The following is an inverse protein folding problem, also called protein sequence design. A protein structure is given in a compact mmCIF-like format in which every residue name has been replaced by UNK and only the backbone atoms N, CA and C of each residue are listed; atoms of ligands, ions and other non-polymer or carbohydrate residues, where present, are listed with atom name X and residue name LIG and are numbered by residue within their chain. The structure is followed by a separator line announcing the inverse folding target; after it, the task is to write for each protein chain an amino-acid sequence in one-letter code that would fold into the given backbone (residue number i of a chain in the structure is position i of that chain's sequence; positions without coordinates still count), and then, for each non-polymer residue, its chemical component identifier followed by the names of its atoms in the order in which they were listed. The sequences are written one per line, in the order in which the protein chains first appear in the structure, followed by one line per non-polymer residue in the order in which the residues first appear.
data_IF_894499583209
#
_entry.id   IF_894499583209
#
_cell.length_a   1.000
_cell.length_b   1.000
_cell.length_c   1.000
_cell.angle_alpha   90.00
_cell.angle_beta   90.00
_cell.angle_gamma   90.00
#
_symmetry.space_group_name_H-M   'P 1'
#
loop_
_entity.id
_entity.type
_entity.pdbx_description
1 polymer ?
#
# COMPACT_ATOMS: atom_id res chain seq x y z
N UNK A 1 35.40 2.51 2.38
CA UNK A 1 35.44 2.37 1.09
C UNK A 1 34.01 2.49 0.56
N UNK A 2 33.52 3.38 -0.73
CA UNK A 2 32.60 3.98 -1.13
C UNK A 2 32.10 2.99 -1.86
N UNK A 3 30.58 2.25 -1.18
CA UNK A 3 29.71 1.97 -1.95
C UNK A 3 29.04 1.97 -3.47
N UNK A 4 29.71 1.25 -4.84
CA UNK A 4 29.64 1.80 -5.98
C UNK A 4 28.34 2.65 -6.25
N UNK A 5 27.54 3.30 -6.33
CA UNK A 5 26.68 4.21 -6.98
C UNK A 5 25.94 3.54 -8.02
N UNK A 6 24.99 2.74 -7.43
CA UNK A 6 23.72 2.29 -8.16
C UNK A 6 23.23 3.29 -9.00
N UNK A 7 23.44 2.62 -10.65
CA UNK A 7 22.94 4.10 -11.29
C UNK A 7 21.40 4.63 -11.19
N UNK A 8 21.05 5.48 -10.44
CA UNK A 8 19.90 6.04 -10.12
C UNK A 8 18.91 6.05 -11.63
N UNK A 9 18.10 5.17 -12.10
CA UNK A 9 16.92 5.73 -12.90
C UNK A 9 16.86 7.19 -13.50
N UNK A 10 16.89 7.94 -14.66
CA UNK A 10 17.22 8.96 -14.92
C UNK A 10 15.76 9.56 -14.59
N UNK A 11 15.64 11.18 -14.10
CA UNK A 11 14.48 11.60 -13.42
C UNK A 11 13.35 11.64 -14.54
N UNK A 12 13.34 11.28 -16.06
CA UNK A 12 12.21 11.24 -16.45
C UNK A 12 11.96 10.06 -16.68
N UNK A 13 12.39 8.77 -16.29
CA UNK A 13 11.81 7.28 -16.16
C UNK A 13 10.61 7.39 -15.95
N UNK A 14 9.72 6.25 -16.30
CA UNK A 14 8.52 5.54 -15.92
C UNK A 14 8.84 4.57 -15.60
N UNK A 15 8.08 3.90 -14.87
CA UNK A 15 8.47 1.96 -14.79
C UNK A 15 7.91 1.36 -15.81
N UNK A 16 8.13 0.04 -16.55
CA UNK A 16 7.63 -0.74 -16.88
C UNK A 16 6.49 -1.31 -16.28
N UNK A 17 5.52 -1.88 -16.44
CA UNK A 17 4.71 -2.78 -15.20
C UNK A 17 5.27 -4.21 -15.48
N UNK A 18 5.44 -5.09 -14.30
CA UNK A 18 5.66 -6.45 -14.69
C UNK A 18 5.41 -7.76 -15.82
N UNK A 19 4.24 -7.21 -16.20
CA UNK A 19 3.34 -8.16 -16.95
C UNK A 19 2.45 -8.53 -16.37
N UNK A 20 1.90 -8.70 -15.13
CA UNK A 20 0.73 -8.96 -14.27
C UNK A 20 0.97 -7.10 -12.85
N UNK A 21 -0.39 -8.17 -12.06
CA UNK A 21 -0.27 -6.93 -11.20
C UNK A 21 0.51 -7.12 -10.09
N UNK A 22 1.03 -6.04 -9.99
CA UNK A 22 2.10 -5.85 -9.11
C UNK A 22 1.91 -7.07 -7.77
N UNK A 23 3.02 -7.35 -7.22
CA UNK A 23 3.45 -7.89 -5.82
C UNK A 23 3.48 -6.98 -4.84
N UNK A 24 3.25 -7.29 -3.37
CA UNK A 24 4.07 -6.71 -2.43
C UNK A 24 5.82 -6.84 -2.37
N UNK A 25 6.08 -8.25 -3.00
CA UNK A 25 7.58 -7.84 -3.46
C UNK A 25 8.06 -6.92 -4.30
N UNK A 26 7.32 -6.76 -5.40
CA UNK A 26 7.52 -5.80 -6.80
C UNK A 26 7.61 -4.28 -5.65
N UNK A 27 7.24 -4.01 -5.05
CA UNK A 27 6.67 -2.50 -4.80
C UNK A 27 7.49 -2.40 -3.28
N UNK A 28 7.75 -3.36 -2.37
CA UNK A 28 8.59 -2.83 -1.49
C UNK A 28 9.95 -4.15 -1.22
N UNK A 29 10.26 -3.96 -2.32
CA UNK A 29 11.63 -4.85 -2.25
C UNK A 29 12.67 -3.96 -2.02
N UNK A 30 13.43 -4.12 -0.72
CA UNK A 30 14.48 -3.54 0.02
C UNK A 30 13.62 -2.91 1.11
N UNK A 31 12.81 -3.47 1.44
CA UNK A 31 12.15 -3.35 3.16
C UNK A 31 13.16 -4.00 3.91
N UNK A 32 13.37 -3.61 5.04
CA UNK A 32 14.10 -4.28 6.08
C UNK A 32 13.46 -3.89 7.72
N UNK A 33 13.36 -5.16 8.80
CA UNK A 33 11.95 -4.86 9.49
C UNK A 33 12.81 -3.90 10.57
N UNK A 34 14.66 -3.88 10.94
CA UNK A 34 15.28 -3.26 11.51
C UNK A 34 15.78 -2.01 11.15
N UNK A 35 15.47 -1.79 10.24
CA UNK A 35 16.19 -0.39 9.39
C UNK A 35 15.01 0.52 8.67
N UNK A 36 14.53 1.69 9.63
CA UNK A 36 13.80 2.61 9.89
C UNK A 36 13.48 3.62 7.95
N UNK A 37 14.77 3.65 7.45
CA UNK A 37 15.35 4.38 6.72
C UNK A 37 14.71 3.32 5.42
N UNK A 38 14.25 1.76 5.22
CA UNK A 38 14.04 0.94 4.42
C UNK A 38 12.83 1.41 3.65
N UNK A 39 11.79 2.16 4.26
CA UNK A 39 10.60 2.49 4.01
C UNK A 39 10.66 3.43 2.71
N UNK A 40 11.59 4.28 2.83
CA UNK A 40 12.21 5.47 2.00
C UNK A 40 12.76 4.77 0.84
N UNK A 41 13.21 3.61 0.58
CA UNK A 41 14.11 2.91 -0.61
C UNK A 41 13.59 1.95 -1.61
N UNK A 42 12.37 1.77 -0.83
CA UNK A 42 11.25 0.72 -1.33
C UNK A 42 11.20 1.26 -2.70
N UNK A 43 10.96 0.66 -3.73
CA UNK A 43 10.51 0.80 -5.23
C UNK A 43 9.03 1.89 -5.36
N UNK A 44 8.25 1.87 -4.93
CA UNK A 44 6.89 2.57 -4.33
C UNK A 44 7.35 4.09 -4.00
N UNK A 45 7.99 4.10 -2.64
CA UNK A 45 8.23 5.26 -2.50
C UNK A 45 9.35 5.76 -3.13
N UNK A 46 10.02 5.27 -4.16
CA UNK A 46 11.25 5.93 -5.10
C UNK A 46 10.52 6.74 -6.14
N UNK A 47 9.52 5.66 -6.40
CA UNK A 47 8.55 5.92 -7.71
C UNK A 47 7.41 7.25 -7.30
N UNK A 48 7.20 7.31 -5.68
CA UNK A 48 5.99 8.24 -5.79
C UNK A 48 6.81 9.64 -5.17
N UNK A 49 8.44 9.44 -4.75
CA UNK A 49 8.70 10.65 -5.02
C UNK A 49 9.55 11.44 -5.91
N UNK A 50 9.55 10.10 -7.21
CA UNK A 50 9.99 10.38 -8.65
C UNK A 50 9.42 11.21 -9.37
N UNK A 51 7.92 10.36 -9.26
CA UNK A 51 6.67 11.19 -10.00
C UNK A 51 6.05 12.42 -9.36
N UNK A 52 6.82 13.13 -8.17
CA UNK A 52 6.39 14.34 -7.28
C UNK A 52 7.03 15.08 -7.90
N UNK A 53 8.49 14.98 -8.24
CA UNK A 53 9.58 15.76 -9.06
C UNK A 53 9.15 15.88 -10.49
N UNK A 54 8.38 14.59 -10.92
CA UNK A 54 7.88 15.20 -12.65
C UNK A 54 6.23 15.80 -12.54
N UNK A 55 5.46 16.16 -11.63
CA UNK A 55 4.45 16.37 -11.55
C UNK A 55 3.43 15.09 -11.35
N UNK A 56 3.04 15.09 -9.92
CA UNK A 56 2.06 13.88 -9.20
C UNK A 56 0.83 14.07 -10.51
N UNK A 57 -0.15 15.29 -10.55
CA UNK A 57 -1.81 15.15 -11.63
C UNK A 57 -1.22 15.66 -12.87
N UNK A 58 -0.70 16.04 -13.48
CA UNK A 58 0.25 16.01 -14.42
C UNK A 58 1.94 16.53 -15.32
N UNK A 59 2.46 15.23 -15.83
CA UNK A 59 3.97 15.89 -15.65
C UNK A 59 4.08 16.83 -16.27
N UNK A 60 5.28 17.48 -16.34
CA UNK A 60 5.51 18.43 -16.95
C UNK A 60 5.97 18.28 -18.54
N UNK A 61 6.86 17.08 -18.33
CA UNK A 61 7.22 16.37 -19.35
C UNK A 61 6.39 15.65 -20.41
N UNK A 62 5.83 15.95 -21.85
CA UNK A 62 5.19 15.23 -22.80
C UNK A 62 5.29 13.54 -22.62
N UNK A 63 6.31 13.37 -22.96
CA UNK A 63 7.42 11.77 -22.96
C UNK A 63 6.43 11.03 -21.61
N UNK A 64 7.04 11.68 -20.31
CA UNK A 64 6.91 11.42 -19.14
C UNK A 64 4.93 11.07 -19.06
N UNK A 65 4.05 11.90 -19.35
CA UNK A 65 2.73 11.99 -19.47
C UNK A 65 2.16 10.76 -20.35
N UNK A 66 2.99 10.37 -21.35
CA UNK A 66 2.41 9.35 -22.77
C UNK A 66 2.96 8.39 -22.21
N UNK A 67 4.31 8.09 -21.29
CA UNK A 67 5.02 6.75 -20.52
C UNK A 67 3.67 6.25 -19.52
N UNK A 68 3.58 7.24 -18.40
CA UNK A 68 2.58 7.00 -17.48
C UNK A 68 1.14 6.10 -17.77
N UNK A 69 1.01 6.93 -19.18
CA UNK A 69 -0.38 6.30 -19.51
C UNK A 69 -0.25 5.53 -20.31
N UNK A 70 0.83 4.39 -21.22
CA UNK A 70 1.49 3.38 -21.18
C UNK A 70 1.47 2.17 -20.08
N UNK A 71 2.18 3.11 -19.37
CA UNK A 71 2.01 2.01 -18.03
C UNK A 71 0.71 2.02 -17.67
N UNK A 72 -0.26 2.82 -17.60
CA UNK A 72 -1.62 2.65 -16.40
C UNK A 72 -2.66 1.86 -17.27
N UNK A 73 -2.66 1.93 -18.64
CA UNK A 73 -3.08 1.22 -19.61
C UNK A 73 -2.77 -0.40 -19.64
N UNK A 74 -1.62 -0.56 -19.76
CA UNK A 74 -1.02 -1.81 -19.32
C UNK A 74 -1.22 -2.74 -17.85
N UNK A 75 -1.56 -2.01 -16.46
CA UNK A 75 -2.18 -2.21 -15.45
C UNK A 75 -3.61 -2.37 -15.53
N UNK A 76 -4.27 -1.82 -16.23
CA UNK A 76 -5.85 -1.96 -16.56
C UNK A 76 -5.79 -2.92 -17.36
N UNK A 77 -5.40 -3.83 -18.07
CA UNK A 77 -5.12 -4.72 -18.80
C UNK A 77 -4.96 -5.76 -18.15
N UNK A 78 -3.95 -5.83 -17.08
CA UNK A 78 -3.96 -7.21 -16.08
C UNK A 78 -4.49 -7.09 -15.41
N UNK A 79 -5.58 -6.03 -14.71
CA UNK A 79 -6.82 -5.78 -13.40
C UNK A 79 -7.66 -6.72 -14.46
N UNK A 80 -8.49 -6.39 -15.48
CA UNK A 80 -8.87 -6.83 -16.23
C UNK A 80 -9.09 -8.20 -16.70
N UNK A 81 -7.39 -8.46 -16.33
CA UNK A 81 -7.17 -10.50 -16.47
C UNK A 81 -7.57 -10.74 -15.58
N UNK A 82 -7.13 -10.51 -14.63
CA UNK A 82 -7.14 -10.92 -12.97
C UNK A 82 -8.68 -11.09 -12.35
N UNK A 83 -9.47 -10.22 -12.90
CA UNK A 83 -10.84 -9.85 -12.24
C UNK A 83 -12.13 -11.02 -13.16
N UNK A 84 -11.61 -11.34 -14.61
CA UNK A 84 -12.35 -11.68 -15.41
C UNK A 84 -12.97 -12.97 -14.82
N UNK A 85 -13.96 -13.84 -15.13
CA UNK A 85 -14.68 -14.83 -14.25
C UNK A 85 -14.55 -14.88 -12.80
N UNK A 86 -14.08 -13.90 -12.13
CA UNK A 86 -14.03 -14.15 -10.66
C UNK A 86 -15.19 -13.38 -10.25
N UNK A 87 -15.58 -13.68 -8.89
CA UNK A 87 -16.43 -13.16 -7.97
C UNK A 87 -15.98 -12.43 -7.33
N UNK A 88 -16.18 -11.19 -7.78
CA UNK A 88 -15.40 -9.69 -6.55
C UNK A 88 -16.49 -9.59 -5.84
N UNK A 89 -15.75 -8.77 -4.77
CA UNK A 89 -16.75 -7.64 -3.84
C UNK A 89 -15.44 -6.56 -3.63
N UNK A 90 -16.02 -5.45 -4.10
CA UNK A 90 -15.27 -4.25 -3.47
C UNK A 90 -15.83 -3.81 -2.14
N UNK A 91 -15.16 -3.63 -1.58
CA UNK A 91 -14.85 -2.82 0.28
C UNK A 91 -14.03 -1.47 -0.10
N UNK A 92 -15.28 -0.34 0.02
CA UNK A 92 -14.86 1.01 -0.42
C UNK A 92 -15.17 1.61 0.91
N UNK A 93 -13.96 2.23 1.51
CA UNK A 93 -13.77 2.96 2.88
C UNK A 93 -12.57 3.79 3.08
N UNK A 94 -12.52 5.42 4.18
CA UNK A 94 -11.50 5.88 4.22
C UNK A 94 -10.23 5.54 4.61
N UNK A 95 -8.91 6.37 4.24
CA UNK A 95 -7.65 6.13 5.02
C UNK A 95 -7.90 6.67 6.50
N UNK A 96 -8.51 7.11 7.05
CA UNK A 96 -8.50 7.73 8.42
C UNK A 96 -8.93 7.09 9.60
N UNK A 97 -9.45 5.56 9.17
CA UNK A 97 -9.97 4.74 10.00
C UNK A 97 -9.18 3.99 10.77
N UNK A 98 -8.93 3.91 12.40
CA UNK A 98 -7.54 3.01 13.11
C UNK A 98 -7.71 2.06 13.40
N UNK A 99 -6.65 1.37 13.48
CA UNK A 99 -6.70 -0.30 13.35
C UNK A 99 -7.43 -0.54 14.52
N UNK A 100 -7.69 -0.15 15.80
CA UNK A 100 -8.58 -0.40 17.12
C UNK A 100 -9.97 0.36 16.78
N UNK A 101 -10.57 0.99 15.95
CA UNK A 101 -11.37 1.43 16.11
C UNK A 101 -12.63 -0.14 15.51
N UNK A 102 -13.80 -0.30 16.46
CA UNK A 102 -14.82 -1.50 15.93
C UNK A 102 -14.66 -1.54 14.28
N UNK A 103 -14.83 -0.85 13.58
CA UNK A 103 -15.14 -0.60 12.38
C UNK A 103 -14.01 -1.02 11.79
N UNK A 104 -12.84 -1.68 12.09
CA UNK A 104 -11.51 -2.03 11.30
C UNK A 104 -11.53 -3.19 11.32
N UNK A 105 -12.25 -3.79 12.80
CA UNK A 105 -12.48 -5.36 12.79
C UNK A 105 -13.80 -6.06 12.52
N UNK A 106 -14.76 -4.73 12.00
CA UNK A 106 -15.57 -5.38 11.13
C UNK A 106 -15.59 -6.08 9.93
N UNK A 107 -14.83 -4.60 9.12
CA UNK A 107 -14.52 -4.60 7.43
C UNK A 107 -13.39 -6.12 7.53
N UNK A 108 -12.16 -6.24 7.98
CA UNK A 108 -11.60 -7.63 8.13
C UNK A 108 -12.28 -9.11 8.39
N UNK A 109 -13.04 -8.63 9.70
CA UNK A 109 -14.00 -10.13 9.44
C UNK A 109 -14.99 -10.54 8.19
N UNK A 110 -15.86 -9.40 7.55
CA UNK A 110 -16.78 -9.14 6.39
C UNK A 110 -15.67 -9.79 5.24
N UNK A 111 -14.90 -9.06 5.38
CA UNK A 111 -13.48 -9.36 4.55
C UNK A 111 -13.57 -11.31 4.30
N UNK A 112 -12.83 -11.39 5.56
CA UNK A 112 -12.56 -12.80 5.82
C UNK A 112 -13.84 -13.90 5.22
N UNK A 113 -14.84 -13.67 5.98
CA UNK A 113 -16.06 -14.17 5.83
C UNK A 113 -16.33 -14.82 3.89
N UNK A 114 -16.16 -13.84 3.54
CA UNK A 114 -16.24 -13.42 1.77
C UNK A 114 -15.53 -14.15 1.45
N UNK A 115 -14.10 -13.99 1.81
CA UNK A 115 -12.74 -14.64 1.15
C UNK A 115 -12.68 -16.37 1.21
N UNK A 116 -13.60 -16.48 2.66
CA UNK A 116 -13.79 -18.24 2.93
C UNK A 116 -15.03 -18.51 1.95
N UNK A 117 -15.84 -18.21 0.85
CA UNK A 117 -16.37 -18.62 0.43
C UNK A 117 -16.45 -18.05 -1.27
N UNK A 118 -14.73 -18.16 -1.52
CA UNK A 118 -14.52 -17.78 -3.25
C UNK A 118 -15.24 -16.65 -3.83
N UNK A 119 -15.13 -15.45 -2.71
CA UNK A 119 -14.94 -14.09 -3.25
C UNK A 119 -13.43 -13.42 -3.50
N UNK A 120 -12.98 -12.76 -4.29
CA UNK A 120 -12.46 -12.11 -4.70
C UNK A 120 -12.45 -10.72 -4.12
N UNK A 121 -11.32 -10.15 -3.23
CA UNK A 121 -11.54 -8.90 -2.79
C UNK A 121 -11.25 -7.56 -3.30
N UNK A 122 -11.25 -6.74 -3.25
CA UNK A 122 -11.05 -5.25 -3.97
C UNK A 122 -11.00 -4.54 -3.20
N UNK A 123 -10.01 -3.94 -3.07
CA UNK A 123 -10.19 -1.88 -2.06
C UNK A 123 -9.13 -1.27 -2.97
N UNK A 124 -9.06 -0.11 -2.14
CA UNK A 124 -8.16 0.78 -2.87
C UNK A 124 -6.90 0.97 -2.39
N UNK A 125 -6.26 0.08 -1.22
CA UNK A 125 -5.32 -0.76 -1.30
C UNK A 125 -4.56 0.09 -0.42
N UNK A 126 -4.83 1.15 0.36
CA UNK A 126 -4.46 2.10 1.32
C UNK A 126 -5.07 1.98 2.70
N UNK A 127 -4.23 2.82 3.47
CA UNK A 127 -4.47 2.60 4.97
C UNK A 127 -6.06 2.55 5.36
N UNK A 128 -6.53 2.37 6.71
CA UNK A 128 -7.95 2.67 7.41
C UNK A 128 -8.64 1.36 6.69
N UNK A 129 -9.68 1.25 6.78
CA UNK A 129 -10.89 0.44 5.92
C UNK A 129 -10.30 -0.27 4.52
N UNK A 130 -9.62 0.22 3.74
CA UNK A 130 -8.97 -0.41 2.47
C UNK A 130 -7.85 -1.79 2.92
N UNK A 131 -7.16 -0.82 4.44
CA UNK A 131 -5.94 -2.29 4.50
C UNK A 131 -6.76 -2.83 5.34
N UNK A 132 -8.18 -3.27 6.38
CA UNK A 132 -8.64 -4.20 6.74
C UNK A 132 -9.51 -5.42 5.96
N UNK A 133 -9.57 -4.77 4.77
CA UNK A 133 -10.02 -5.25 3.72
C UNK A 133 -8.72 -6.31 3.17
N UNK A 134 -7.96 -6.01 2.94
CA UNK A 134 -6.75 -7.15 2.26
C UNK A 134 -6.30 -7.98 3.78
N UNK A 135 -6.18 -7.29 5.40
CA UNK A 135 -6.14 -8.39 6.59
C UNK A 135 -6.78 -9.38 6.37
N UNK A 136 -8.03 -8.88 6.58
CA UNK A 136 -9.50 -10.18 6.63
C UNK A 136 -9.51 -11.11 5.19
N UNK A 137 -8.95 -10.71 3.89
CA UNK A 137 -9.20 -11.48 2.83
C UNK A 137 -7.54 -12.08 3.11
N UNK A 138 -6.73 -11.95 3.24
CA UNK A 138 -5.38 -12.80 3.85
C UNK A 138 -5.61 -14.08 4.42
N UNK A 139 -5.82 -13.28 5.70
CA UNK A 139 -6.61 -14.73 6.75
C UNK A 139 -6.69 -15.87 6.21
N UNK A 140 -8.11 -15.63 5.51
CA UNK A 140 -9.04 -16.26 4.94
C UNK A 140 -8.40 -18.01 4.21
N UNK A 141 -7.13 -17.90 3.97
CA UNK A 141 -6.94 -19.35 3.68
C UNK A 141 -5.55 -19.40 4.62
N UNK A 142 -5.25 -18.54 5.31
CA UNK A 142 -3.52 -19.07 5.75
C UNK A 142 -4.06 -19.75 7.25
N UNK A 143 -2.33 -20.14 7.70
CA UNK A 143 -2.84 -20.48 9.20
C UNK A 143 -2.95 -19.53 10.19
N UNK A 144 -2.42 -18.53 9.91
CA UNK A 144 -2.68 -17.33 10.36
C UNK A 144 -4.10 -17.14 10.95
N UNK A 145 -4.36 -17.20 12.32
CA UNK A 145 -5.87 -16.74 12.74
C UNK A 145 -5.87 -15.32 12.78
N UNK A 146 -7.07 -14.77 12.04
CA UNK A 146 -7.80 -13.55 12.08
C UNK A 146 -7.55 -12.43 13.10
N UNK A 147 -7.77 -13.39 14.41
CA UNK A 147 -7.79 -12.61 15.50
C UNK A 147 -5.97 -12.37 15.68
N UNK A 148 -5.09 -13.36 16.13
CA UNK A 148 -4.37 -13.10 15.96
C UNK A 148 -3.44 -12.11 15.07
N UNK A 149 -3.65 -11.74 13.66
CA UNK A 149 -3.57 -10.71 12.44
C UNK A 149 -4.29 -9.49 13.18
N UNK A 150 -5.30 -9.51 13.92
CA UNK A 150 -5.69 -8.62 14.23
C UNK A 150 -5.03 -7.35 15.56
N UNK A 151 -4.64 -8.80 16.31
CA UNK A 151 -3.85 -8.54 17.71
C UNK A 151 -2.29 -7.58 17.26
N UNK A 152 -1.60 -8.43 16.37
CA UNK A 152 -0.42 -8.02 15.55
C UNK A 152 -0.81 -6.64 14.93
N UNK A 153 -1.48 -6.23 14.15
CA UNK A 153 -2.32 -5.03 13.75
C UNK A 153 -2.30 -3.83 15.05
N UNK A 154 -2.39 -4.55 16.20
CA UNK A 154 -2.63 -3.43 17.09
C UNK A 154 -4.37 -3.36 17.43
N UNK A 155 -5.23 -3.88 16.82
CA UNK A 155 -6.21 -3.69 16.95
C UNK A 155 -7.29 -3.82 17.81
N UNK A 156 -6.31 -4.64 19.38
CA UNK A 156 -6.68 -4.69 20.71
C UNK A 156 -6.06 -3.83 21.76
N UNK A 157 -5.35 -2.50 21.12
CA UNK A 157 -4.62 -1.58 21.76
C UNK A 157 -5.74 -0.28 22.33
N UNK A 158 -5.71 -0.32 23.17
CA UNK A 158 -6.85 1.00 23.90
C UNK A 158 -6.17 2.59 23.87
N UNK A 159 -7.42 3.29 23.31
CA UNK A 159 -6.95 4.62 23.26
C UNK A 159 -5.34 5.22 24.21
N UNK A 160 -4.89 6.06 24.08
CA UNK A 160 -3.93 6.51 24.80
C UNK A 160 -4.61 7.29 25.92
N UNK A 161 -3.95 6.92 27.27
CA UNK A 161 -4.27 8.34 28.26
C UNK A 161 -4.90 9.26 27.84
N UNK A 162 -5.43 10.58 29.40
CA UNK A 162 -4.79 11.50 28.92
C UNK A 162 -3.81 11.90 29.43
N UNK A 163 -2.88 12.58 28.08
CA UNK A 163 -1.24 13.17 28.60
C UNK A 163 -0.85 12.00 27.92
N UNK A 164 -0.77 10.85 27.08
CA UNK A 164 0.39 10.23 26.58
C UNK A 164 0.02 10.70 25.30
N UNK A 165 1.27 10.12 24.49
CA UNK A 165 1.23 10.12 22.80
C UNK A 165 0.45 8.53 22.04
N UNK A 166 -0.49 9.42 21.35
CA UNK A 166 -0.90 8.14 20.32
C UNK A 166 0.03 6.73 19.92
N UNK A 167 -0.38 5.66 19.67
CA UNK A 167 0.37 4.98 19.43
C UNK A 167 0.39 5.12 18.02
N UNK A 168 1.40 5.42 17.23
CA UNK A 168 1.51 6.07 15.55
C UNK A 168 1.43 4.46 14.92
N UNK A 169 1.31 3.09 15.69
CA UNK A 169 0.98 2.37 14.53
C UNK A 169 -0.40 1.90 14.27
N UNK A 170 -1.51 2.93 14.89
CA UNK A 170 -2.52 2.70 14.89
C UNK A 170 -3.58 3.58 14.06
N UNK A 171 -3.40 5.34 13.96
CA UNK A 171 -3.45 5.59 12.60
C UNK A 171 -2.65 5.99 11.71
N UNK A 172 -2.70 6.05 10.54
CA UNK A 172 -1.91 6.28 9.79
C UNK A 172 -1.37 8.05 9.75
N UNK A 173 -0.69 8.13 9.89
CA UNK A 173 0.38 9.35 10.43
C UNK A 173 0.79 10.61 9.57
N UNK A 174 -0.17 10.28 8.07
CA UNK A 174 0.07 11.94 7.04
C UNK A 174 -1.53 11.79 6.78
N UNK A 175 -1.35 12.85 6.46
CA UNK A 175 -2.70 13.95 5.63
C UNK A 175 -2.10 14.38 4.09
N UNK A 176 -0.94 14.25 4.07
CA UNK A 176 -0.59 15.51 2.54
C UNK A 176 0.97 14.42 2.18
N UNK A 177 1.20 14.75 0.88
CA UNK A 177 2.70 14.87 0.24
C UNK A 177 3.83 15.78 0.85
N UNK A 178 3.19 16.80 1.36
CA UNK A 178 4.64 17.72 2.11
C UNK A 178 4.99 17.37 2.95
N UNK A 179 4.66 16.11 4.05
CA UNK A 179 4.48 16.29 4.97
C UNK A 179 6.02 14.91 5.19
N UNK A 180 6.23 14.12 4.13
CA UNK A 180 7.84 13.57 3.83
C UNK A 180 8.92 13.71 2.93
N UNK A 181 8.66 15.53 2.47
CA UNK A 181 9.87 15.92 1.68
C UNK A 181 9.95 17.30 2.61
N UNK A 182 11.31 17.72 2.43
CA UNK A 182 11.77 19.03 3.20
C UNK A 182 11.24 20.01 1.62
N UNK A 183 12.08 20.63 1.82
CA UNK A 183 11.97 22.37 1.00
C UNK A 183 12.73 22.28 -0.29
N UNK A 184 13.35 21.51 -0.43
CA UNK A 184 14.48 21.06 -1.51
C UNK A 184 13.79 19.59 -1.87
N UNK A 185 12.97 18.98 -1.55
CA UNK A 185 12.45 17.87 -2.33
C UNK A 185 13.06 16.74 -1.89
N UNK A 186 14.31 16.75 -0.86
CA UNK A 186 14.61 15.57 0.19
C UNK A 186 13.49 14.95 0.91
N UNK A 187 14.08 13.42 0.98
CA UNK A 187 13.02 12.72 2.27
C UNK A 187 13.27 13.48 3.96
N UNK A 188 12.44 13.72 4.49
CA UNK A 188 12.70 13.90 5.92
C UNK A 188 12.78 12.46 6.72
N UNK A 189 14.25 12.07 7.40
CA UNK A 189 14.21 10.68 7.92
C UNK A 189 13.37 10.27 8.92
N UNK A 190 12.95 11.72 10.15
CA UNK A 190 12.23 11.33 10.92
C UNK A 190 10.63 11.11 10.60
N UNK A 191 9.88 11.64 9.10
CA UNK A 191 8.68 11.35 9.09
C UNK A 191 8.62 9.46 7.93
N UNK A 192 10.20 9.39 7.08
CA UNK A 192 10.20 7.79 6.83
C UNK A 192 10.34 6.98 7.45
N UNK A 193 10.99 7.31 8.82
CA UNK A 193 11.09 6.15 10.15
C UNK A 193 9.40 5.89 10.28
N UNK A 194 8.61 7.35 10.57
CA UNK A 194 7.22 7.03 11.12
C UNK A 194 6.49 6.13 9.99
N UNK A 195 6.48 6.41 9.30
CA UNK A 195 6.04 5.55 8.07
C UNK A 195 6.75 4.31 8.13
N UNK A 196 7.25 4.08 8.72
CA UNK A 196 8.38 2.57 8.40
C UNK A 196 7.44 1.82 10.11
N UNK A 197 7.19 2.62 11.24
CA UNK A 197 6.51 2.19 11.84
C UNK A 197 5.34 1.56 12.06
N UNK A 198 4.85 2.45 11.33
CA UNK A 198 3.35 2.32 11.26
C UNK A 198 3.05 1.08 10.29
N UNK A 199 3.83 0.84 8.98
CA UNK A 199 4.05 -0.03 8.00
C UNK A 199 4.44 -1.44 8.94
N UNK A 200 5.21 -1.40 9.50
CA UNK A 200 6.10 -2.70 9.98
C UNK A 200 4.71 -3.61 10.47
N UNK A 201 3.25 -3.49 11.20
CA UNK A 201 2.62 -4.76 11.96
C UNK A 201 2.08 -5.71 10.45
N UNK A 202 2.00 -4.48 8.99
CA UNK A 202 1.13 -5.12 8.08
C UNK A 202 2.52 -5.92 7.49
N UNK A 203 3.55 -5.58 7.42
CA UNK A 203 4.90 -6.69 6.76
C UNK A 203 5.09 -7.50 7.71
N UNK A 204 4.86 -7.62 8.83
CA UNK A 204 4.43 -8.85 10.01
C UNK A 204 3.88 -10.02 9.56
N UNK A 205 2.63 -9.46 9.46
CA UNK A 205 1.53 -10.46 8.99
C UNK A 205 1.42 -10.94 7.59
N UNK A 206 1.98 -10.31 7.02
CA UNK A 206 2.16 -10.41 5.72
C UNK A 206 3.21 -11.67 4.83
N UNK A 207 4.43 -11.56 6.13
CA UNK A 207 5.17 -12.66 6.25
C UNK A 207 4.83 -13.97 6.73
N UNK A 208 3.96 -13.77 8.24
CA UNK A 208 3.46 -14.69 9.00
C UNK A 208 2.50 -15.30 7.85
N UNK A 209 1.75 -14.85 6.96
CA UNK A 209 0.82 -15.94 6.00
C UNK A 209 1.29 -15.82 5.14
N UNK A 210 2.37 -16.06 4.31
CA UNK A 210 2.80 -16.24 2.96
C UNK A 210 2.23 -17.43 2.30
N UNK A 211 2.53 -18.38 2.91
CA UNK A 211 2.11 -19.97 1.86
C UNK A 211 1.04 -19.71 2.12
N UNK A 212 -0.12 -19.27 2.53
CA UNK A 212 -1.76 -19.97 2.53
C UNK A 212 -2.30 -18.72 2.16
N UNK A 213 -2.10 -17.37 1.83
CA UNK A 213 -3.02 -16.28 1.81
C UNK A 213 -3.71 -16.47 1.27
N UNK A 214 -4.97 -15.73 1.35
CA UNK A 214 -6.06 -15.74 0.58
C UNK A 214 -6.11 -14.50 -0.36
N UNK A 215 -6.66 -14.84 -1.95
CA UNK A 215 -6.45 -13.62 -2.88
C UNK A 215 -7.09 -12.42 -2.70
N UNK A 216 -6.55 -11.13 -2.92
CA UNK A 216 -7.05 -9.65 -2.45
C UNK A 216 -6.14 -9.09 -3.93
N UNK A 217 -6.83 -8.08 -4.27
CA UNK A 217 -6.48 -6.74 -4.70
C UNK A 217 -6.44 -5.47 -4.80
N UNK A 218 -5.30 -4.78 -4.15
CA UNK A 218 -5.57 -3.43 -3.78
C UNK A 218 -5.45 -2.34 -5.57
N UNK A 219 -5.75 -1.20 -5.42
CA UNK A 219 -5.78 -0.65 -6.32
C UNK A 219 -5.27 1.01 -6.19
N UNK A 220 -4.03 1.04 -5.57
CA UNK A 220 -3.55 2.38 -5.51
C UNK A 220 -3.11 2.92 -5.72
N UNK A 221 -2.47 4.33 -5.99
CA UNK A 221 -2.26 5.10 -6.76
C UNK A 221 -0.36 6.01 -6.14
N UNK A 222 -0.25 6.33 -7.30
CA UNK A 222 1.13 7.30 -7.07
C UNK A 222 0.95 8.65 -6.69
N UNK A 223 -0.66 8.98 -7.32
CA UNK A 223 -1.19 10.49 -7.00
C UNK A 223 -1.34 10.69 -5.64
N UNK A 224 -1.85 9.67 -4.62
CA UNK A 224 -2.01 10.08 -3.04
C UNK A 224 -0.75 9.09 -2.85
N UNK A 225 0.55 8.88 -3.34
CA UNK A 225 1.85 7.81 -3.00
C UNK A 225 2.28 7.98 -1.19
N UNK A 226 1.76 9.35 -0.52
CA UNK A 226 2.03 9.52 0.67
C UNK A 226 1.18 8.51 1.24
N UNK A 227 -0.07 7.57 1.12
CA UNK A 227 -1.05 6.45 1.85
C UNK A 227 -0.13 5.62 0.71
N UNK A 228 0.79 4.86 1.31
CA UNK A 228 1.00 3.71 0.90
C UNK A 228 0.34 2.43 0.49
N UNK A 229 0.48 1.97 -0.56
CA UNK A 229 0.08 0.51 -0.44
C UNK A 229 0.36 -0.15 0.93
N UNK A 230 -0.47 -0.89 0.94
CA UNK A 230 -0.56 -2.02 1.93
C UNK A 230 -0.38 -3.52 1.49
N UNK A 231 1.51 -3.77 2.10
CA UNK A 231 2.00 -5.42 2.03
C UNK A 231 0.79 -6.34 2.27
N UNK A 232 0.12 -6.64 2.98
CA UNK A 232 -1.62 -7.35 2.68
C UNK A 232 -2.24 -7.94 1.83
N UNK A 233 -2.23 -7.02 0.09
CA UNK A 233 -2.55 -7.75 -0.63
C UNK A 233 -1.92 -8.10 -1.34
N UNK A 234 -2.55 -9.05 -1.69
CA UNK A 234 -1.61 -10.16 -2.59
C UNK A 234 -1.33 -9.67 -3.93
N UNK A 235 -2.24 -9.06 -4.58
CA UNK A 235 -1.95 -7.91 -6.15
C UNK A 235 -2.38 -6.67 -6.09
N UNK A 236 -1.51 -6.10 -6.40
CA UNK A 236 -2.16 -4.50 -6.98
C UNK A 236 -2.00 -4.13 -8.00
N UNK A 237 -3.20 -3.35 -8.47
CA UNK A 237 -3.26 -2.54 -9.84
C UNK A 237 -2.63 -1.06 -9.31
N UNK A 238 -1.41 -0.42 -9.48
CA UNK A 238 -0.76 0.11 -8.70
C UNK A 238 -0.84 1.42 -9.84
N UNK A 239 -1.57 2.71 -9.86
CA UNK A 239 -1.81 3.66 -11.28
C UNK A 239 -0.98 4.63 -11.11
N UNK A 240 -0.49 5.72 -11.72
CA UNK A 240 -0.03 6.95 -11.99
C UNK A 240 -1.71 7.70 -11.29
N UNK A 241 -2.33 7.58 -12.42
CA UNK A 241 -3.93 8.39 -12.51
C UNK A 241 -4.89 7.88 -11.31
N UNK A 242 -5.20 8.65 -10.72
CA UNK A 242 -6.67 8.74 -10.41
C UNK A 242 -7.45 8.44 -11.07
N UNK A 243 -7.71 9.17 -11.82
CA UNK A 243 -9.39 9.11 -12.68
C UNK A 243 -9.77 7.57 -12.78
N UNK A 244 -8.56 7.13 -13.52
CA UNK A 244 -8.54 5.83 -13.47
C UNK A 244 -8.98 4.82 -12.59
N UNK A 245 -8.53 4.99 -11.55
CA UNK A 245 -8.87 4.05 -10.53
C UNK A 245 -11.03 4.29 -9.72
N UNK A 246 -10.85 5.53 -10.27
CA UNK A 246 -12.55 5.96 -9.62
C UNK A 246 -13.36 5.45 -10.77
N UNK A 247 -12.98 5.59 -12.27
CA UNK A 247 -14.10 4.88 -13.41
C UNK A 247 -14.13 3.52 -13.30
N UNK A 248 -13.48 2.60 -12.44
CA UNK A 248 -13.24 1.28 -12.41
C UNK A 248 -14.42 0.21 -11.92
#
# INVERSE_FOLDING_TARGET
MVDPEIPQPPENAVPEPPGRLYRAEDLFGGWEPDRPASAGETFDFVEYARARVQGLRMPADREVAAARARHDTAVSWELYEALTGRRVVAIMGGHSMARNHPGYRLVAELAHALSSKDFLLLSGGGPGAMEATHLGARCAGSKLELSEALTMMGADTPPAAPGEAPDDRLVFPFHSADELFDADGGTIAEEVARLHAWQAPAFAVAEASADDAGESIGVPTWMYGHEPPTPLATMQAKYFDNSIREDG
#
